data_IF_856403486858
#
_entry.id   IF_856403486858
#
_cell.length_a   1.000
_cell.length_b   1.000
_cell.length_c   1.000
_cell.angle_alpha   90.00
_cell.angle_beta   90.00
_cell.angle_gamma   90.00
#
_symmetry.space_group_name_H-M   'P 1'
#
loop_
_entity.id
_entity.type
_entity.pdbx_description
1 polymer ?
#
# COMPACT_ATOMS: atom_id res chain seq x y z
N UNK A 1 -0.79 11.26 -11.56
CA UNK A 1 -1.04 10.01 -10.89
C UNK A 1 -0.62 8.84 -11.91
N UNK A 2 -1.01 9.10 -13.44
CA UNK A 2 -0.72 7.89 -13.72
C UNK A 2 0.28 7.14 -14.44
N UNK A 3 1.36 8.17 -13.92
CA UNK A 3 3.31 7.66 -13.59
C UNK A 3 3.47 6.92 -12.74
N UNK A 4 2.31 6.47 -11.79
CA UNK A 4 3.11 5.81 -10.18
C UNK A 4 1.54 4.84 -10.17
N UNK A 5 0.35 4.63 -11.14
CA UNK A 5 -0.64 3.98 -11.51
C UNK A 5 -0.90 3.65 -12.46
N UNK A 6 -0.91 1.99 -11.96
CA UNK A 6 -1.17 1.08 -13.16
C UNK A 6 0.14 -0.20 -12.67
N UNK A 7 0.35 -1.17 -13.80
CA UNK A 7 1.57 -1.76 -13.90
C UNK A 7 2.68 -1.26 -14.46
N UNK A 8 3.97 -2.77 -14.73
CA UNK A 8 5.17 -1.87 -15.36
C UNK A 8 4.81 -1.55 -16.58
N UNK A 9 4.20 -2.42 -17.23
CA UNK A 9 4.04 -2.16 -18.74
C UNK A 9 2.44 -1.10 -19.22
N UNK A 10 1.51 -1.22 -18.49
CA UNK A 10 0.37 -0.19 -18.99
C UNK A 10 0.37 0.84 -17.59
N UNK A 11 0.16 2.21 -17.89
CA UNK A 11 -0.57 2.89 -16.78
C UNK A 11 -1.77 2.49 -16.71
N UNK A 12 -2.54 2.94 -15.60
CA UNK A 12 -4.31 3.02 -15.10
C UNK A 12 -4.82 4.10 -14.59
N UNK A 13 -5.38 4.63 -14.79
CA UNK A 13 -6.40 5.75 -14.35
C UNK A 13 -6.73 5.34 -12.94
N UNK A 14 -6.74 5.64 -11.80
CA UNK A 14 -7.48 5.70 -10.42
C UNK A 14 -8.95 5.47 -10.79
N UNK A 15 -9.70 4.01 -10.51
CA UNK A 15 -10.96 3.86 -10.43
C UNK A 15 -12.34 4.92 -10.05
N UNK A 16 -11.63 6.18 -9.21
CA UNK A 16 -12.62 6.76 -8.48
C UNK A 16 -12.14 8.08 -8.98
N UNK A 17 -12.74 9.36 -8.81
CA UNK A 17 -12.41 10.99 -9.42
C UNK A 17 -11.56 11.61 -8.46
N UNK A 18 -10.16 10.81 -7.67
CA UNK A 18 -9.20 10.72 -6.67
C UNK A 18 -9.05 12.47 -6.73
N UNK A 19 -8.71 13.16 -7.72
CA UNK A 19 -8.35 14.52 -8.21
C UNK A 19 -9.48 15.40 -7.15
N UNK A 20 -10.74 15.44 -7.62
CA UNK A 20 -12.53 15.95 -7.19
C UNK A 20 -12.18 16.17 -6.08
N UNK A 21 -12.18 14.42 -5.40
CA UNK A 21 -12.80 14.27 -4.29
C UNK A 21 -11.79 14.68 -2.90
N UNK A 22 -10.38 15.01 -3.43
CA UNK A 22 -9.19 15.07 -2.82
C UNK A 22 -9.40 16.79 -2.93
N UNK A 23 -9.16 17.10 -3.59
CA UNK A 23 -9.84 19.11 -3.93
C UNK A 23 -11.14 19.16 -3.04
N UNK A 24 -11.91 18.59 -3.20
CA UNK A 24 -13.21 18.66 -1.95
C UNK A 24 -12.84 18.92 -0.31
N UNK A 25 -12.03 17.42 -0.15
CA UNK A 25 -11.64 17.38 1.21
C UNK A 25 -11.15 18.49 1.75
N UNK A 26 -9.97 19.22 0.34
CA UNK A 26 -9.40 20.28 1.00
C UNK A 26 -9.94 21.65 1.10
N UNK A 27 -10.97 21.77 0.29
CA UNK A 27 -11.70 22.59 0.72
C UNK A 27 -12.75 23.20 1.84
N UNK A 28 -12.81 21.66 2.35
CA UNK A 28 -13.88 21.62 3.72
C UNK A 28 -13.10 21.98 4.25
N UNK A 29 -11.85 21.56 4.38
CA UNK A 29 -10.83 21.87 5.78
C UNK A 29 -10.31 23.40 5.80
N UNK A 30 -10.11 23.73 4.90
CA UNK A 30 -9.54 25.45 4.41
C UNK A 30 -10.87 26.28 5.01
N UNK A 31 -12.04 25.81 4.76
CA UNK A 31 -13.40 26.44 5.02
C UNK A 31 -13.73 26.52 6.33
N UNK A 32 -13.55 25.08 7.10
CA UNK A 32 -13.26 24.92 8.64
C UNK A 32 -12.33 26.13 9.77
N UNK A 33 -11.17 26.05 8.62
CA UNK A 33 -9.95 26.90 9.70
C UNK A 33 -10.43 28.12 9.65
N UNK A 34 -10.60 28.47 7.94
CA UNK A 34 -11.33 30.23 7.88
C UNK A 34 -12.55 30.67 8.78
N UNK A 35 -13.57 29.66 9.41
CA UNK A 35 -14.79 29.58 10.34
C UNK A 35 -13.45 29.81 11.54
N UNK A 36 -13.21 29.14 11.76
CA UNK A 36 -12.32 29.18 13.30
C UNK A 36 -11.62 30.36 12.99
N UNK A 37 -11.14 30.83 12.60
CA UNK A 37 -10.40 32.28 12.17
C UNK A 37 -11.44 33.34 12.34
N UNK A 38 -12.05 33.58 11.75
CA UNK A 38 -13.57 34.42 11.71
C UNK A 38 -13.89 35.03 13.24
N UNK A 39 -14.78 33.20 14.11
CA UNK A 39 -14.89 33.14 15.10
C UNK A 39 -13.50 33.84 16.33
N UNK A 40 -12.67 33.92 16.02
CA UNK A 40 -11.63 34.36 16.79
C UNK A 40 -11.56 36.49 16.71
N UNK A 41 -10.72 36.42 15.59
CA UNK A 41 -10.90 37.92 14.85
C UNK A 41 -11.91 38.71 14.15
N UNK A 42 -13.09 38.04 13.68
CA UNK A 42 -13.99 38.75 13.42
C UNK A 42 -13.65 38.72 11.77
N UNK A 43 -12.85 38.62 11.43
CA UNK A 43 -12.51 38.67 9.99
C UNK A 43 -12.91 37.34 8.79
N UNK A 44 -13.14 37.75 7.59
CA UNK A 44 -13.09 37.07 6.87
C UNK A 44 -12.23 36.59 5.97
N UNK A 45 -12.01 35.25 5.04
CA UNK A 45 -10.71 34.86 4.45
C UNK A 45 -11.31 34.55 3.13
N UNK A 46 -10.79 34.78 2.42
CA UNK A 46 -10.70 34.33 0.55
C UNK A 46 -10.28 33.17 0.72
N UNK A 47 -10.71 31.85 0.14
CA UNK A 47 -9.97 30.30 0.24
C UNK A 47 -9.93 30.25 -1.90
N UNK A 48 -8.61 30.31 -2.11
CA UNK A 48 -8.33 29.82 -3.62
C UNK A 48 -7.50 28.69 -3.52
N UNK A 49 -8.30 27.28 -3.96
CA UNK A 49 -7.61 26.07 -4.05
C UNK A 49 -7.54 25.33 -5.54
N UNK A 50 -6.17 25.03 -5.64
CA UNK A 50 -5.86 24.33 -6.92
C UNK A 50 -5.93 22.79 -6.98
N UNK A 51 -7.04 22.32 -8.19
CA UNK A 51 -6.86 21.01 -7.93
C UNK A 51 -5.38 20.49 -8.58
N UNK A 52 -4.83 21.09 -8.76
CA UNK A 52 -3.05 20.70 -9.76
C UNK A 52 -2.47 20.49 -8.02
N UNK A 53 -2.22 21.28 -7.17
CA UNK A 53 -1.40 21.65 -6.26
C UNK A 53 -1.88 20.68 -4.94
N UNK A 54 -3.33 20.52 -5.25
CA UNK A 54 -4.05 19.17 -4.08
C UNK A 54 -3.24 18.04 -4.52
N UNK A 55 -3.23 18.10 -5.81
CA UNK A 55 -2.37 16.56 -6.28
C UNK A 55 -1.10 16.47 -6.24
N UNK A 56 -0.47 17.80 -6.75
CA UNK A 56 0.71 17.69 -6.48
C UNK A 56 1.50 17.20 -4.42
N UNK A 57 0.73 17.73 -4.09
CA UNK A 57 0.74 17.39 -2.52
C UNK A 57 0.62 15.95 -2.44
N UNK A 58 -0.24 15.39 -2.90
CA UNK A 58 -0.63 14.10 -2.53
C UNK A 58 0.42 12.43 -3.42
N UNK A 59 0.66 13.66 -4.43
CA UNK A 59 2.41 13.05 -5.11
C UNK A 59 3.57 13.07 -3.92
N UNK A 60 3.55 13.51 -3.01
CA UNK A 60 4.72 14.28 -2.48
C UNK A 60 5.87 12.43 -2.13
N UNK A 61 5.64 11.64 -1.99
CA UNK A 61 5.91 10.41 -1.56
C UNK A 61 7.11 10.31 -3.42
N UNK A 62 6.09 9.88 -4.20
CA UNK A 62 6.65 9.73 -5.40
C UNK A 62 7.59 11.06 -6.14
N UNK A 63 7.29 12.01 -5.61
CA UNK A 63 8.41 13.05 -5.47
C UNK A 63 9.59 13.21 -4.82
N UNK A 64 9.70 12.88 -3.60
CA UNK A 64 10.62 12.93 -2.97
C UNK A 64 11.05 11.54 -2.92
N UNK A 65 11.07 10.71 -3.73
CA UNK A 65 11.45 9.08 -4.10
C UNK A 65 11.94 9.47 -5.38
N UNK A 66 11.84 10.30 -6.45
CA UNK A 66 12.53 10.68 -7.62
C UNK A 66 13.25 11.70 -7.30
N UNK A 67 13.21 12.56 -6.14
CA UNK A 67 14.07 13.73 -6.04
C UNK A 67 16.05 12.67 -5.94
N UNK A 68 15.39 11.84 -4.60
CA UNK A 68 16.70 11.43 -3.25
C UNK A 68 16.94 10.28 -3.80
N UNK A 69 16.15 9.02 -4.22
CA UNK A 69 16.51 7.83 -4.49
C UNK A 69 16.51 7.78 -5.78
N UNK A 70 17.09 8.27 -7.02
CA UNK A 70 18.01 7.99 -8.17
C UNK A 70 16.90 7.64 -9.25
N UNK A 71 15.43 8.08 -9.53
CA UNK A 71 14.73 7.82 -10.30
C UNK A 71 13.18 8.02 -10.08
N UNK A 72 12.54 7.86 -11.12
CA UNK A 72 10.63 8.23 -11.27
C UNK A 72 10.26 6.80 -10.05
N UNK A 73 9.54 7.07 -9.79
CA UNK A 73 8.91 5.02 -9.12
C UNK A 73 8.05 4.41 -10.28
N UNK A 74 8.43 3.28 -10.25
CA UNK A 74 7.78 2.51 -11.91
C UNK A 74 6.46 2.32 -10.76
N UNK A 75 5.52 1.68 -11.87
CA UNK A 75 4.38 1.64 -11.83
C UNK A 75 4.21 -0.24 -10.93
N UNK A 76 3.59 -0.16 -10.02
CA UNK A 76 3.46 -2.04 -8.97
C UNK A 76 2.81 -2.66 -8.94
N UNK A 77 1.44 -1.83 -10.04
CA UNK A 77 0.47 -2.47 -9.43
C UNK A 77 0.01 -2.83 -7.85
N UNK A 78 -0.43 -3.70 -7.53
CA UNK A 78 -0.79 -4.19 -6.06
C UNK A 78 0.44 -4.42 -5.34
N UNK A 79 1.59 -4.27 -5.34
CA UNK A 79 2.92 -4.51 -4.99
C UNK A 79 3.26 -2.69 -4.31
N UNK A 80 4.41 -3.11 -2.87
CA UNK A 80 4.90 -2.13 -2.39
C UNK A 80 6.38 -1.32 -3.30
N UNK A 81 6.56 -0.09 -2.92
CA UNK A 81 7.99 0.47 -3.57
C UNK A 81 9.49 -0.11 -2.49
N UNK A 82 8.94 -0.53 -1.47
CA UNK A 82 10.41 -1.08 -0.36
C UNK A 82 9.60 -2.42 0.64
N UNK A 83 8.47 -2.73 0.56
CA UNK A 83 7.88 -3.46 1.63
C UNK A 83 7.71 -4.88 0.92
N UNK A 84 8.05 -5.84 1.83
CA UNK A 84 7.73 -7.39 1.22
C UNK A 84 7.53 -8.00 2.37
N UNK A 85 6.78 -9.05 2.13
CA UNK A 85 5.84 -9.38 1.18
C UNK A 85 4.97 -7.98 1.41
N UNK A 86 4.03 -7.94 0.18
CA UNK A 86 3.56 -6.60 0.04
C UNK A 86 2.32 -6.98 -1.45
N UNK A 87 1.62 -7.28 -1.34
CA UNK A 87 1.00 -7.52 -2.72
C UNK A 87 -0.27 -8.82 -3.01
N UNK A 88 -1.01 -8.97 -3.74
CA UNK A 88 -1.96 -9.95 -3.90
C UNK A 88 -0.96 -11.13 -4.45
N UNK A 89 -2.09 -12.32 -3.59
CA UNK A 89 -1.36 -13.65 -3.82
C UNK A 89 -2.71 -14.57 -3.53
N UNK A 90 -2.56 -15.53 -4.61
CA UNK A 90 -2.87 -16.40 -5.29
C UNK A 90 -3.42 -17.87 -4.10
N UNK A 91 -4.55 -17.87 -4.03
CA UNK A 91 -5.25 -19.12 -3.51
C UNK A 91 -5.97 -19.52 -4.67
N UNK A 92 -6.55 -20.98 -3.52
CA UNK A 92 -7.68 -22.08 -5.09
C UNK A 92 -8.26 -21.37 -5.42
N UNK A 93 -8.93 -20.58 -4.78
CA UNK A 93 -10.02 -20.58 -5.51
C UNK A 93 -10.14 -18.56 -5.68
N UNK A 94 -9.56 -17.52 -5.30
CA UNK A 94 -9.67 -16.49 -5.23
C UNK A 94 -7.73 -15.75 -4.85
N UNK A 95 -8.09 -14.62 -5.41
CA UNK A 95 -6.60 -13.65 -4.63
C UNK A 95 -6.93 -12.78 -3.40
N UNK A 96 -5.73 -13.14 -2.37
CA UNK A 96 -5.72 -12.40 -1.39
C UNK A 96 -4.91 -11.05 -1.28
N UNK A 97 -4.89 -9.58 -1.40
CA UNK A 97 -4.27 -8.64 -0.55
C UNK A 97 -3.69 -9.06 0.69
N UNK A 98 -2.36 -9.02 1.24
CA UNK A 98 -1.51 -8.94 2.32
C UNK A 98 -0.07 -8.56 2.46
N UNK A 99 -0.27 -7.46 3.56
CA UNK A 99 0.81 -6.69 3.87
C UNK A 99 1.62 -7.10 5.10
N UNK A 100 2.73 -7.38 4.92
CA UNK A 100 3.95 -7.38 6.28
C UNK A 100 4.69 -6.52 6.15
N UNK A 101 4.50 -5.32 7.54
CA UNK A 101 4.79 -4.45 7.51
C UNK A 101 6.05 -4.31 8.69
N UNK A 102 6.62 -5.32 9.50
CA UNK A 102 7.33 -5.63 10.83
C UNK A 102 8.14 -6.39 10.54
N UNK A 103 9.53 -6.88 10.99
CA UNK A 103 10.23 -8.01 11.03
C UNK A 103 9.39 -9.10 12.24
N UNK A 104 8.16 -8.78 12.97
CA UNK A 104 8.19 -9.57 14.03
C UNK A 104 6.46 -9.82 13.23
N UNK A 105 5.49 -9.43 12.83
CA UNK A 105 4.77 -10.09 11.93
C UNK A 105 5.24 -10.86 10.72
N UNK A 106 6.30 -10.88 10.22
CA UNK A 106 7.38 -11.76 9.23
C UNK A 106 7.24 -12.71 9.95
N UNK A 107 7.54 -12.64 11.53
CA UNK A 107 7.70 -14.12 12.15
C UNK A 107 6.85 -14.88 12.17
N UNK A 108 5.52 -13.87 12.68
CA UNK A 108 4.44 -14.86 13.31
C UNK A 108 3.73 -15.09 11.85
N UNK A 109 3.94 -14.34 11.08
CA UNK A 109 3.46 -15.04 9.31
C UNK A 109 4.15 -16.51 8.86
N UNK A 110 6.02 -16.33 9.39
CA UNK A 110 6.06 -17.75 8.99
C UNK A 110 5.89 -18.65 9.75
N UNK A 111 5.75 -18.59 11.18
CA UNK A 111 6.09 -19.56 11.93
C UNK A 111 3.75 -20.08 12.47
N UNK A 112 3.19 -19.51 12.11
CA UNK A 112 2.44 -19.50 12.44
C UNK A 112 0.74 -19.82 11.15
N UNK A 113 1.04 -18.95 10.39
CA UNK A 113 0.49 -19.16 8.75
C UNK A 113 1.06 -19.97 7.63
N UNK A 114 2.20 -20.12 7.48
CA UNK A 114 2.91 -20.34 6.56
C UNK A 114 3.69 -21.41 6.88
N UNK A 115 3.54 -22.17 8.36
CA UNK A 115 4.30 -23.31 9.26
C UNK A 115 5.76 -23.36 8.62
N UNK A 116 6.44 -22.64 8.46
CA UNK A 116 7.65 -22.57 7.83
C UNK A 116 8.41 -21.69 8.36
N UNK A 117 9.00 -22.06 10.09
CA UNK A 117 9.65 -21.13 10.60
C UNK A 117 11.45 -20.71 10.25
N UNK A 118 11.71 -21.93 9.68
CA UNK A 118 13.19 -21.57 8.97
C UNK A 118 13.14 -20.20 8.03
N UNK A 119 12.16 -19.85 7.35
CA UNK A 119 11.93 -18.67 6.65
C UNK A 119 12.73 -17.56 7.44
N UNK A 120 12.61 -17.25 9.07
CA UNK A 120 12.78 -15.74 9.90
C UNK A 120 14.32 -16.01 9.87
N UNK A 121 14.93 -17.31 9.89
CA UNK A 121 16.55 -16.95 10.19
C UNK A 121 17.13 -17.30 8.83
N UNK A 122 16.54 -17.17 7.56
CA UNK A 122 16.98 -17.15 6.16
C UNK A 122 17.71 -16.03 5.85
N UNK A 123 18.75 -15.80 5.36
CA UNK A 123 20.09 -15.10 5.09
C UNK A 123 19.14 -13.81 4.10
N UNK A 124 18.35 -14.49 3.07
CA UNK A 124 17.62 -14.04 2.33
C UNK A 124 15.98 -13.24 2.24
N UNK A 125 15.77 -13.77 3.53
CA UNK A 125 14.18 -12.96 4.27
C UNK A 125 14.21 -12.67 5.77
N UNK A 126 15.73 -12.85 6.37
CA UNK A 126 15.84 -12.13 7.77
C UNK A 126 15.00 -10.47 8.01
N UNK A 127 15.11 -10.29 7.24
CA UNK A 127 14.71 -8.10 7.30
C UNK A 127 14.70 -7.78 5.98
N UNK A 128 13.64 -6.79 6.03
CA UNK A 128 12.86 -6.54 5.38
C UNK A 128 13.56 -6.28 3.90
N UNK A 129 14.56 -4.98 4.51
CA UNK A 129 15.36 -4.78 2.75
C UNK A 129 15.42 -6.78 2.02
N UNK A 130 16.21 -7.66 2.49
CA UNK A 130 16.67 -8.99 2.27
C UNK A 130 15.33 -9.45 1.44
N UNK A 131 14.52 -9.30 2.39
CA UNK A 131 12.81 -9.29 1.95
C UNK A 131 12.54 -8.96 0.11
N UNK A 132 12.79 -7.45 0.84
CA UNK A 132 12.17 -6.58 -0.91
C UNK A 132 13.62 -7.47 -2.08
N UNK A 133 14.71 -7.19 -1.78
CA UNK A 133 15.89 -7.86 -2.46
C UNK A 133 15.34 -9.21 -2.86
N UNK A 134 14.85 -10.14 -2.29
CA UNK A 134 14.60 -11.52 -3.10
C UNK A 134 13.18 -11.65 -3.04
N UNK A 135 12.78 -10.85 -3.22
CA UNK A 135 11.02 -10.94 -3.49
C UNK A 135 9.92 -11.64 -4.17
N UNK A 136 10.59 -12.27 -4.86
CA UNK A 136 10.07 -13.01 -6.61
C UNK A 136 10.19 -14.24 -5.61
N UNK A 137 11.16 -14.69 -5.44
CA UNK A 137 11.20 -16.04 -4.52
C UNK A 137 10.26 -16.01 -3.33
N UNK A 138 10.96 -14.91 -2.58
CA UNK A 138 9.68 -15.16 -1.16
C UNK A 138 8.10 -15.03 -1.87
N UNK A 139 7.69 -14.34 -2.82
CA UNK A 139 6.37 -14.32 -3.60
C UNK A 139 5.85 -16.07 -4.19
N UNK A 140 7.00 -16.08 -4.37
CA UNK A 140 6.76 -17.27 -5.44
C UNK A 140 6.59 -18.53 -4.17
N UNK A 141 6.67 -18.79 -2.58
CA UNK A 141 6.79 -19.69 -1.74
C UNK A 141 5.73 -19.13 -1.12
N UNK A 142 5.22 -18.10 -1.08
CA UNK A 142 3.72 -18.01 -0.37
C UNK A 142 2.66 -18.31 -1.67
N UNK A 143 2.87 -18.13 -2.84
CA UNK A 143 1.93 -18.74 -4.22
C UNK A 143 1.71 -20.21 -3.65
N UNK A 144 2.70 -21.04 -3.68
CA UNK A 144 2.66 -22.20 -3.80
C UNK A 144 2.31 -22.98 -2.31
N UNK A 145 2.34 -22.35 -1.01
CA UNK A 145 1.54 -22.42 -0.06
C UNK A 145 -0.28 -22.24 -0.18
N UNK A 146 -0.28 -20.92 -0.09
CA UNK A 146 -1.73 -20.41 -0.66
C UNK A 146 -2.30 -21.01 -1.52
N UNK A 147 -2.12 -21.62 -3.05
CA UNK A 147 -2.32 -22.14 -3.97
C UNK A 147 -3.41 -23.38 -3.22
N UNK A 148 -2.75 -23.94 -2.46
CA UNK A 148 -3.58 -25.28 -1.47
C UNK A 148 -5.15 -24.92 -1.02
N UNK A 149 -5.05 -23.93 -0.60
CA UNK A 149 -6.29 -23.73 0.21
C UNK A 149 -7.15 -22.43 -0.23
N UNK A 150 -8.45 -22.37 -0.08
CA UNK A 150 -9.36 -21.39 -0.22
C UNK A 150 -8.73 -20.04 0.52
N UNK A 151 -9.53 -18.82 -0.52
CA UNK A 151 -9.15 -17.82 0.22
C UNK A 151 -9.58 -17.47 1.47
N UNK A 152 -10.76 -17.68 2.03
CA UNK A 152 -10.92 -17.62 3.48
C UNK A 152 -10.73 -18.28 4.33
N UNK A 153 -9.75 -19.76 4.41
CA UNK A 153 -9.02 -20.07 5.23
C UNK A 153 -7.61 -19.47 5.17
N UNK A 154 -7.49 -19.18 4.28
CA UNK A 154 -5.99 -17.85 4.98
C UNK A 154 -6.59 -16.59 5.30
N UNK A 155 -7.28 -16.06 4.86
CA UNK A 155 -7.77 -14.87 5.61
C UNK A 155 -8.30 -15.26 7.38
N UNK A 156 -8.72 -16.20 7.34
CA UNK A 156 -9.48 -16.65 8.95
C UNK A 156 -7.61 -16.53 9.49
N UNK A 157 -6.76 -17.05 8.73
CA UNK A 157 -5.69 -17.86 9.50
C UNK A 157 -4.87 -15.99 10.10
N UNK A 158 -4.84 -15.64 9.13
CA UNK A 158 -4.13 -14.04 8.87
C UNK A 158 -5.17 -13.47 9.87
N UNK A 159 -6.06 -13.01 10.10
CA UNK A 159 -7.02 -12.36 10.81
C UNK A 159 -6.74 -12.82 12.69
N UNK A 160 -6.86 -13.98 12.52
CA UNK A 160 -6.08 -14.54 14.04
C UNK A 160 -4.74 -14.46 14.64
N UNK A 161 -4.11 -14.01 13.69
CA UNK A 161 -2.24 -13.94 13.61
C UNK A 161 -2.44 -12.18 13.76
N UNK A 162 -3.36 -11.28 13.56
CA UNK A 162 -3.41 -9.99 13.40
C UNK A 162 -2.57 -9.42 12.29
N UNK A 163 -2.70 -10.15 11.21
CA UNK A 163 -1.87 -9.71 10.13
C UNK A 163 -2.34 -9.26 9.07
N UNK A 164 -2.22 -8.05 8.25
CA UNK A 164 -3.08 -7.23 7.29
C UNK A 164 -3.50 -7.96 6.25
N UNK A 165 -4.64 -7.78 5.95
CA UNK A 165 -4.91 -8.79 4.43
C UNK A 165 -6.31 -8.07 3.91
N UNK A 166 -6.68 -8.70 2.99
CA UNK A 166 -8.36 -8.13 2.52
C UNK A 166 -8.31 -9.25 1.17
N UNK A 167 -9.68 -9.45 1.22
CA UNK A 167 -10.07 -10.01 -0.24
C UNK A 167 -10.05 -9.28 -1.69
N UNK A 168 -9.63 -9.51 -2.65
CA UNK A 168 -9.59 -9.05 -3.55
C UNK A 168 -11.20 -9.47 -4.28
N UNK A 169 -11.72 -8.46 -4.07
CA UNK A 169 -13.33 -8.08 -4.97
C UNK A 169 -13.65 -8.04 -6.27
N UNK A 170 -14.23 -8.87 -6.85
CA UNK A 170 -14.55 -8.57 -8.30
C UNK A 170 -15.86 -7.44 -8.22
#
# INVERSE_FOLDING_TARGET
>A
LCSVTGTEKEPSKTGISISDLSTGLTAYSAILRALIKKNKTGEGTNISISMFDVMADWMNMPLLAHRYMGGAPKRLGLTHSFIAPYGAFKCKDNQILLSIQSNREFKIFCEKVLLMPNLVTNKYFKDNPSRFKNKEKLNEIINDYFSKFEADIIINLLNENNIANAKLNS
#
